data_IF_538897330443
#
_entry.id   IF_538897330443
#
_cell.length_a   1.000
_cell.length_b   1.000
_cell.length_c   1.000
_cell.angle_alpha   90.00
_cell.angle_beta   90.00
_cell.angle_gamma   90.00
#
_symmetry.space_group_name_H-M   'P 1'
#
loop_
_entity.id
_entity.type
_entity.pdbx_description
1 polymer ?
#
# COMPACT_ATOMS: atom_id res chain seq x y z
N UNK A 1 38.92 -11.20 20.94
CA UNK A 1 38.21 -12.67 20.67
C UNK A 1 36.34 -11.58 21.05
N UNK A 2 36.40 -10.44 21.91
CA UNK A 2 35.60 -9.52 22.00
C UNK A 2 35.09 -8.84 20.84
N UNK A 3 36.00 -8.67 19.77
CA UNK A 3 35.43 -7.86 18.53
C UNK A 3 34.69 -8.86 17.27
N UNK A 4 35.07 -10.03 17.53
CA UNK A 4 34.69 -10.97 17.02
C UNK A 4 32.98 -11.31 17.22
N UNK A 5 32.97 -11.42 18.55
CA UNK A 5 31.46 -11.08 18.82
C UNK A 5 30.18 -10.35 19.00
N UNK A 6 30.80 -8.53 18.42
CA UNK A 6 30.15 -7.86 18.13
C UNK A 6 29.82 -7.70 16.68
N UNK A 7 30.68 -7.93 15.90
CA UNK A 7 30.10 -8.63 14.58
C UNK A 7 29.36 -9.43 13.79
N UNK A 8 29.04 -10.53 14.38
CA UNK A 8 28.16 -11.71 14.63
C UNK A 8 26.90 -11.08 15.42
N UNK A 9 26.41 -10.24 16.09
CA UNK A 9 25.54 -9.94 16.45
C UNK A 9 24.98 -8.66 15.86
N UNK A 10 25.68 -7.90 14.95
CA UNK A 10 25.49 -6.73 14.22
C UNK A 10 24.60 -7.53 12.56
N UNK A 11 24.89 -8.93 12.31
CA UNK A 11 24.62 -9.59 11.32
C UNK A 11 23.23 -9.98 11.75
N UNK A 12 23.17 -10.31 12.42
CA UNK A 12 21.75 -11.32 13.18
C UNK A 12 20.78 -9.80 13.20
N UNK A 13 21.21 -8.81 13.61
CA UNK A 13 20.32 -7.70 13.46
C UNK A 13 19.68 -7.28 12.09
N UNK A 14 20.32 -7.35 11.11
CA UNK A 14 20.06 -7.05 9.48
C UNK A 14 18.89 -8.15 9.00
N UNK A 15 18.58 -9.45 10.03
CA UNK A 15 17.95 -9.80 9.39
C UNK A 15 16.82 -10.05 9.94
N UNK A 16 16.19 -9.25 10.96
CA UNK A 16 15.22 -8.46 11.82
C UNK A 16 14.27 -8.14 11.10
N UNK A 17 14.61 -7.24 9.67
CA UNK A 17 13.68 -5.99 9.25
C UNK A 17 13.74 -6.74 8.33
N UNK A 18 13.20 -8.19 7.55
CA UNK A 18 12.85 -8.76 6.41
C UNK A 18 11.57 -9.46 7.03
N UNK A 19 10.42 -8.55 7.49
CA UNK A 19 9.13 -9.38 7.88
C UNK A 19 8.66 -10.07 6.64
N UNK A 20 9.04 -11.04 6.13
CA UNK A 20 8.10 -11.91 5.40
C UNK A 20 7.21 -11.21 4.11
N UNK A 21 8.06 -9.99 3.65
CA UNK A 21 7.44 -9.12 3.03
C UNK A 21 6.94 -9.81 1.11
N UNK A 22 7.32 -10.78 1.31
CA UNK A 22 6.88 -11.52 -0.10
C UNK A 22 5.78 -11.93 -0.69
N UNK A 23 4.90 -13.01 0.51
CA UNK A 23 3.19 -13.11 0.68
C UNK A 23 2.62 -12.53 1.02
N UNK A 24 2.67 -11.42 1.73
CA UNK A 24 1.40 -10.21 2.27
C UNK A 24 1.18 -9.93 0.97
N UNK A 25 1.65 -9.32 -0.49
CA UNK A 25 1.27 -8.04 -1.38
C UNK A 25 -0.10 -8.95 -2.04
N UNK A 26 -0.14 -9.80 -2.46
CA UNK A 26 -1.14 -10.23 -3.34
C UNK A 26 -2.41 -10.00 -1.96
N UNK A 27 -2.42 -10.35 -0.92
CA UNK A 27 -3.42 -10.23 0.43
C UNK A 27 -3.90 -8.79 0.79
N UNK A 28 -2.79 -8.23 0.64
CA UNK A 28 -2.43 -6.63 0.72
C UNK A 28 -3.69 -5.78 -0.03
N UNK A 29 -4.01 -6.09 -1.12
CA UNK A 29 -4.72 -5.04 -1.77
C UNK A 29 -6.38 -5.96 -1.76
N UNK A 30 -6.57 -6.86 -1.69
CA UNK A 30 -8.05 -7.96 -1.00
C UNK A 30 -7.88 -7.32 0.47
N UNK A 31 -7.31 -7.35 1.06
CA UNK A 31 -7.53 -6.33 2.51
C UNK A 31 -7.15 -4.93 2.65
N UNK A 32 -7.16 -4.42 1.85
CA UNK A 32 -7.47 -3.48 1.41
C UNK A 32 -8.92 -2.97 0.85
N UNK A 33 -9.66 -3.65 -0.12
CA UNK A 33 -10.17 -3.95 -0.63
C UNK A 33 -11.68 -3.77 0.05
N UNK A 34 -11.15 -4.28 1.46
CA UNK A 34 -12.26 -5.23 2.50
C UNK A 34 -12.06 -4.00 3.63
N UNK A 35 -11.38 -3.26 3.51
CA UNK A 35 -11.33 -1.87 4.84
C UNK A 35 -12.27 -1.27 4.48
N UNK A 36 -11.73 -0.97 2.75
CA UNK A 36 -12.47 -0.13 2.17
C UNK A 36 -14.24 -0.28 2.11
N UNK A 37 -14.55 -1.47 1.73
CA UNK A 37 -16.12 -1.43 2.38
C UNK A 37 -16.96 -1.57 3.55
N UNK A 38 -15.72 -1.60 4.16
CA UNK A 38 -15.94 -1.75 5.98
C UNK A 38 -15.67 0.00 6.33
N UNK A 39 -15.61 0.56 5.38
CA UNK A 39 -15.68 2.18 5.58
C UNK A 39 -13.97 2.63 6.55
N UNK A 40 -13.36 1.60 6.94
CA UNK A 40 -12.37 2.07 7.05
C UNK A 40 -11.01 2.47 6.59
N UNK A 41 -11.44 3.66 5.84
CA UNK A 41 -10.70 4.37 5.12
C UNK A 41 -9.30 4.81 5.72
N UNK A 42 -8.69 5.19 6.78
CA UNK A 42 -7.36 5.24 7.35
C UNK A 42 -6.20 3.95 7.04
N UNK A 43 -7.26 2.67 7.69
CA UNK A 43 -6.34 1.67 7.52
C UNK A 43 -6.73 1.24 6.51
N UNK A 44 -7.45 0.88 5.20
CA UNK A 44 -7.22 1.00 4.00
C UNK A 44 -6.41 1.71 3.18
N UNK A 45 -6.06 3.55 3.57
CA UNK A 45 -5.04 4.17 3.11
C UNK A 45 -3.55 3.61 3.25
N UNK A 46 -3.78 3.10 4.72
CA UNK A 46 -2.17 2.72 4.87
C UNK A 46 -1.58 1.40 4.62
N UNK A 47 -2.61 0.52 3.76
CA UNK A 47 -2.31 -0.83 3.36
C UNK A 47 -2.02 -0.15 1.93
N UNK A 48 -3.10 0.26 0.99
CA UNK A 48 -3.08 1.01 0.02
C UNK A 48 -1.32 1.39 -0.45
N UNK A 49 -1.10 2.46 0.44
CA UNK A 49 0.21 3.40 0.19
C UNK A 49 1.94 2.74 0.16
N UNK A 50 1.70 1.05 1.08
CA UNK A 50 2.66 0.04 1.58
C UNK A 50 2.80 -0.49 -0.26
N UNK A 51 1.15 -1.06 -0.66
CA UNK A 51 1.16 -1.56 -1.89
C UNK A 51 1.40 -1.23 -3.07
N UNK A 52 1.20 0.34 -3.53
CA UNK A 52 1.70 1.00 -4.65
C UNK A 52 3.35 0.96 -5.06
N UNK A 53 3.87 1.21 -3.69
CA UNK A 53 5.42 1.10 -3.63
C UNK A 53 5.78 -0.18 -4.30
N UNK A 54 4.98 -1.34 -4.12
CA UNK A 54 5.22 -3.00 -4.89
C UNK A 54 4.55 -2.73 -6.00
N UNK A 55 3.37 -2.75 -6.09
CA UNK A 55 2.77 -2.99 -7.53
C UNK A 55 2.21 -1.46 -7.72
N UNK A 56 2.78 -0.66 -8.47
CA UNK A 56 2.20 0.92 -9.06
C UNK A 56 1.04 0.28 -9.83
N UNK A 57 -0.81 0.14 -9.44
CA UNK A 57 -1.62 0.04 -10.58
C UNK A 57 -2.49 1.23 -10.42
N UNK A 58 -3.53 1.40 -11.38
CA UNK A 58 -4.55 2.77 -11.40
C UNK A 58 -5.35 2.08 -10.43
N UNK A 59 -5.84 0.92 -10.40
CA UNK A 59 -6.42 0.78 -8.84
C UNK A 59 -6.38 1.16 -7.77
N UNK A 60 -5.01 1.02 -7.16
CA UNK A 60 -4.55 0.75 -6.11
C UNK A 60 -4.54 2.22 -6.19
N UNK A 61 -4.19 3.00 -6.78
CA UNK A 61 -3.59 4.51 -6.92
C UNK A 61 -4.80 5.14 -6.48
N UNK A 62 -6.07 4.87 -7.57
CA UNK A 62 -7.57 5.36 -6.98
C UNK A 62 -7.91 5.37 -5.65
N UNK A 63 -7.87 3.83 -4.98
CA UNK A 63 -8.60 3.44 -3.99
C UNK A 63 -7.60 3.91 -2.89
N UNK A 64 -6.74 4.98 -2.66
CA UNK A 64 -5.74 5.47 -2.29
C UNK A 64 -6.50 6.71 -2.23
N UNK A 65 -6.41 7.37 -3.21
CA UNK A 65 -7.12 9.05 -3.38
C UNK A 65 -8.47 9.15 -3.11
N UNK A 66 -9.24 7.74 -2.90
CA UNK A 66 -11.12 7.76 -2.52
C UNK A 66 -11.09 7.68 -1.04
N UNK A 67 -9.84 6.45 -0.87
CA UNK A 67 -9.64 6.40 0.97
C UNK A 67 -8.90 7.96 1.55
N UNK A 68 -8.25 8.61 0.95
CA UNK A 68 -8.17 10.18 1.26
C UNK A 68 -9.19 11.09 1.08
N UNK A 69 -9.81 10.75 0.21
CA UNK A 69 -11.16 12.04 -0.07
C UNK A 69 -12.08 11.65 1.18
N UNK A 70 -12.58 10.14 1.61
CA UNK A 70 -13.70 10.38 2.57
C UNK A 70 -13.00 10.40 4.09
N UNK A 71 -11.41 10.62 4.41
CA UNK A 71 -10.87 11.42 5.11
C UNK A 71 -11.06 12.68 5.40
N UNK A 72 -11.87 13.33 4.48
CA UNK A 72 -11.35 15.12 4.24
C UNK A 72 -10.06 16.04 3.32
N UNK A 73 -9.24 14.77 3.33
CA UNK A 73 -7.98 15.04 2.67
C UNK A 73 -7.85 14.97 1.33
N UNK A 74 -8.44 16.13 0.82
CA UNK A 74 -8.86 16.58 -0.29
C UNK A 74 -8.25 16.68 -1.12
N UNK A 75 -6.69 17.26 -0.75
CA UNK A 75 -5.95 17.73 -2.01
C UNK A 75 -4.49 16.91 -1.94
N UNK A 76 -4.87 15.78 -1.14
CA UNK A 76 -3.89 14.51 -1.28
C UNK A 76 -4.73 13.60 -2.08
N UNK A 77 -5.87 13.56 -1.72
CA UNK A 77 -7.01 12.53 -2.92
C UNK A 77 -6.59 13.13 -4.44
N UNK A 78 -6.59 14.34 -4.89
CA UNK A 78 -6.56 14.15 -6.11
C UNK A 78 -4.99 14.63 -6.79
N UNK A 79 -4.09 14.00 -6.08
CA UNK A 79 -2.86 13.85 -6.39
C UNK A 79 -2.65 12.35 -7.04
N UNK A 80 -3.20 11.28 -6.02
CA UNK A 80 -3.60 9.72 -6.16
C UNK A 80 -4.44 9.57 -7.73
N UNK A 81 -5.34 10.31 -7.42
CA UNK A 81 -6.33 10.44 -8.68
C UNK A 81 -5.61 10.72 -9.75
N UNK A 82 -4.73 11.50 -9.92
CA UNK A 82 -4.48 12.02 -11.12
C UNK A 82 -2.98 10.65 -11.19
N UNK A 83 -2.17 10.70 -10.65
CA UNK A 83 -1.63 9.15 -10.97
C UNK A 83 -1.93 7.91 -11.64
N UNK A 84 -3.26 7.77 -10.99
CA UNK A 84 -3.87 6.20 -11.53
C UNK A 84 -4.40 6.72 -13.26
N UNK A 85 -4.89 8.24 -13.79
CA UNK A 85 -4.73 8.29 -14.53
C UNK A 85 -3.89 8.86 -15.61
N UNK A 86 -2.61 8.90 -15.08
CA UNK A 86 -1.03 8.91 -15.88
C UNK A 86 -0.49 7.65 -15.70
N UNK A 87 -0.91 6.61 -15.11
CA UNK A 87 -0.54 5.31 -15.73
C UNK A 87 -1.67 4.17 -16.43
N UNK A 88 -2.94 4.62 -16.74
CA UNK A 88 -3.85 4.50 -17.54
C UNK A 88 -4.93 5.41 -17.84
N UNK A 89 -4.65 6.23 -18.82
CA UNK A 89 -5.46 7.01 -19.36
C UNK A 89 -7.05 6.72 -19.64
N UNK A 90 -6.95 5.63 -20.17
CA UNK A 90 -8.27 4.79 -19.91
C UNK A 90 -9.03 4.01 -18.90
N UNK A 91 -8.44 4.32 -17.57
CA UNK A 91 -8.64 3.74 -16.39
C UNK A 91 -10.45 4.22 -15.78
N UNK A 92 -11.08 3.10 -15.56
CA UNK A 92 -12.18 2.50 -15.65
C UNK A 92 -12.40 2.35 -13.80
N UNK A 93 -13.08 3.47 -12.78
CA UNK A 93 -13.27 2.65 -11.77
C UNK A 93 -13.89 1.36 -11.29
N UNK A 94 -15.33 1.31 -12.04
CA UNK A 94 -15.97 0.44 -12.06
C UNK A 94 -14.82 -0.88 -12.70
N UNK A 95 -13.80 -0.99 -12.92
CA UNK A 95 -13.36 -2.71 -12.94
C UNK A 95 -12.65 -2.76 -11.59
N UNK A 96 -12.70 -1.55 -10.60
CA UNK A 96 -12.57 -2.27 -8.99
C UNK A 96 -13.71 -3.46 -8.89
N UNK A 97 -13.42 -4.60 -8.54
CA UNK A 97 -13.83 -5.36 -8.28
C UNK A 97 -14.28 -5.90 -6.67
N UNK A 98 -15.00 -5.22 -6.15
CA UNK A 98 -15.34 -5.42 -4.64
C UNK A 98 -15.89 -7.09 -4.67
N UNK A 99 -14.91 -7.99 -4.05
CA UNK A 99 -15.33 -9.42 -3.77
C UNK A 99 -16.29 -9.35 -2.48
#
# INVERSE_FOLDING_TARGET
MRIIALLLTLLLFSSITIVDLHAQTSGDYERALKLYKDKRFSDAAEILQRYIQEKPTPSAYYLLGYALYKMGKHSEAMKYFKEAYLLDPDFKPESIKFK
#
